data_IF_542178488611
#
_entry.id   IF_542178488611
#
_cell.length_a   1.000
_cell.length_b   1.000
_cell.length_c   1.000
_cell.angle_alpha   90.00
_cell.angle_beta   90.00
_cell.angle_gamma   90.00
#
_symmetry.space_group_name_H-M   'P 1'
#
loop_
_entity.id
_entity.type
_entity.pdbx_description
1 polymer ?
#
# COMPACT_ATOMS: atom_id res chain seq x y z
N UNK A 1 -22.29 1.93 4.48
CA UNK A 1 -22.46 1.89 3.30
C UNK A 1 -22.14 1.00 2.45
N UNK A 2 -22.95 -0.64 1.77
CA UNK A 2 -22.25 -0.79 0.73
C UNK A 2 -22.13 0.00 -0.64
N UNK A 3 -20.86 -0.22 -0.84
CA UNK A 3 -20.62 0.11 -2.38
C UNK A 3 -20.94 -0.70 -3.06
N UNK A 4 -22.15 -0.12 -4.32
CA UNK A 4 -22.65 -0.83 -5.09
C UNK A 4 -21.30 -1.41 -6.19
N UNK A 5 -21.23 -2.00 -6.39
CA UNK A 5 -19.94 -2.67 -7.24
C UNK A 5 -20.38 -2.63 -8.46
N UNK A 6 -19.38 -2.28 -9.40
CA UNK A 6 -19.79 -1.76 -10.81
C UNK A 6 -19.98 -2.91 -11.56
N UNK A 7 -21.18 -2.93 -12.26
CA UNK A 7 -21.31 -4.10 -13.48
C UNK A 7 -19.90 -4.48 -14.15
N UNK A 8 -19.19 -5.55 -13.79
CA UNK A 8 -17.96 -5.63 -14.48
C UNK A 8 -18.09 -5.34 -16.44
N UNK A 9 -18.72 -5.10 -17.09
CA UNK A 9 -19.10 -4.48 -18.54
C UNK A 9 -18.75 -3.13 -18.13
N UNK A 10 -19.28 -2.49 -17.41
CA UNK A 10 -19.04 -0.77 -17.28
C UNK A 10 -17.19 -0.83 -17.23
N UNK A 11 -16.39 -1.79 -16.66
CA UNK A 11 -14.65 -1.23 -16.63
C UNK A 11 -14.22 -1.65 -17.70
N UNK A 12 -12.92 -0.95 -18.48
CA UNK A 12 -12.06 -1.30 -19.27
C UNK A 12 -11.26 -2.69 -18.94
N UNK A 13 -10.83 -3.29 -20.11
CA UNK A 13 -10.56 -4.87 -20.23
C UNK A 13 -9.35 -4.74 -19.16
N UNK A 14 -8.39 -3.26 -19.09
CA UNK A 14 -6.96 -3.57 -18.22
C UNK A 14 -7.78 -3.48 -16.88
N UNK A 15 -8.89 -2.99 -16.73
CA UNK A 15 -9.02 -2.37 -15.02
C UNK A 15 -9.70 -4.22 -14.39
N UNK A 16 -10.27 -5.08 -15.40
CA UNK A 16 -11.46 -5.60 -14.73
C UNK A 16 -10.00 -7.17 -14.45
N UNK A 17 -9.31 -7.10 -16.07
CA UNK A 17 -8.18 -8.01 -15.78
C UNK A 17 -7.34 -8.23 -14.28
N UNK A 18 -6.89 -6.55 -13.45
CA UNK A 18 -6.38 -6.71 -12.47
C UNK A 18 -7.33 -7.29 -11.39
N UNK A 19 -8.62 -7.03 -11.20
CA UNK A 19 -9.51 -7.87 -10.06
C UNK A 19 -9.21 -8.85 -9.51
N UNK A 20 -8.93 -8.84 -8.19
CA UNK A 20 -8.32 -10.21 -8.03
C UNK A 20 -7.12 -11.07 -8.11
N UNK A 21 -6.32 -10.29 -8.93
CA UNK A 21 -5.27 -10.76 -9.46
C UNK A 21 -3.98 -10.34 -8.92
N UNK A 22 -2.78 -10.91 -8.30
CA UNK A 22 -2.07 -10.44 -7.44
C UNK A 22 -0.67 -9.77 -8.86
N UNK A 23 -0.55 -8.36 -8.03
CA UNK A 23 0.31 -7.56 -8.70
C UNK A 23 1.40 -7.28 -8.28
N UNK A 24 2.46 -6.69 -8.74
CA UNK A 24 3.56 -6.07 -8.12
C UNK A 24 4.44 -6.73 -7.45
N UNK A 25 4.84 -7.99 -7.04
CA UNK A 25 5.33 -8.85 -5.87
C UNK A 25 6.78 -8.18 -6.03
N UNK A 26 7.12 -7.60 -4.09
CA UNK A 26 8.48 -7.02 -4.22
C UNK A 26 8.79 -8.13 -2.96
N UNK A 27 10.15 -8.18 -3.26
CA UNK A 27 10.84 -8.53 -1.88
C UNK A 27 11.80 -7.41 -1.01
N UNK A 28 11.39 -7.27 0.48
CA UNK A 28 12.19 -6.25 1.10
C UNK A 28 13.83 -6.04 1.05
N UNK A 29 14.08 -5.03 0.86
CA UNK A 29 15.93 -5.06 0.70
C UNK A 29 16.60 -5.26 1.33
N UNK A 30 16.10 -4.78 2.70
CA UNK A 30 16.74 -5.78 3.83
C UNK A 30 15.92 -6.88 5.04
N UNK A 31 16.88 -7.84 5.12
CA UNK A 31 15.78 -8.06 6.89
C UNK A 31 15.42 -7.17 7.66
N UNK A 32 14.45 -7.51 8.58
CA UNK A 32 14.29 -7.01 9.44
C UNK A 32 15.45 -7.21 10.54
N UNK A 33 15.70 -5.45 10.35
CA UNK A 33 16.86 -5.31 11.56
C UNK A 33 16.59 -4.55 13.02
N UNK A 34 17.16 -4.81 13.74
CA UNK A 34 17.20 -4.43 15.09
C UNK A 34 17.26 -2.42 15.18
N UNK A 35 18.27 -2.45 14.50
CA UNK A 35 18.71 -0.92 14.43
C UNK A 35 17.21 -0.02 13.98
N UNK A 36 16.81 -0.63 12.69
CA UNK A 36 15.83 0.18 12.29
C UNK A 36 14.51 0.15 13.03
N UNK A 37 14.26 -1.48 14.06
CA UNK A 37 13.50 -0.91 15.17
C UNK A 37 13.76 0.53 15.96
N UNK A 38 14.90 0.34 16.23
CA UNK A 38 14.75 0.69 17.38
C UNK A 38 14.65 2.40 17.24
N UNK A 39 15.31 3.15 15.91
CA UNK A 39 15.22 4.05 15.21
C UNK A 39 13.50 4.89 14.73
N UNK A 40 13.17 3.84 14.77
CA UNK A 40 11.63 4.05 14.64
C UNK A 40 10.40 4.15 15.81
N UNK A 41 11.45 3.29 16.79
CA UNK A 41 10.62 3.52 18.07
C UNK A 41 10.58 4.97 18.74
N UNK A 42 12.38 5.08 18.34
CA UNK A 42 12.69 6.38 19.18
C UNK A 42 12.01 7.63 18.17
N UNK A 43 12.00 7.14 17.51
CA UNK A 43 11.30 9.11 16.45
C UNK A 43 9.63 9.22 16.90
N UNK A 44 9.05 8.40 17.28
CA UNK A 44 7.56 8.34 17.71
C UNK A 44 7.74 8.48 19.64
N UNK A 45 8.75 8.20 20.03
CA UNK A 45 8.86 8.04 21.95
C UNK A 45 8.20 6.77 22.17
N UNK A 46 8.46 5.69 21.56
CA UNK A 46 8.16 4.75 21.89
C UNK A 46 8.54 3.74 22.84
N UNK A 47 8.46 4.16 23.91
CA UNK A 47 9.37 3.31 24.88
C UNK A 47 8.78 1.69 25.75
N UNK A 48 8.04 1.21 24.89
CA UNK A 48 7.36 0.06 25.20
C UNK A 48 8.63 -1.18 25.11
N UNK A 49 8.96 -1.76 26.16
CA UNK A 49 10.30 -2.74 26.59
C UNK A 49 10.17 -4.13 26.18
N UNK A 50 8.81 -4.21 25.35
CA UNK A 50 9.16 -5.74 24.16
C UNK A 50 9.67 -5.08 22.70
N UNK A 51 10.51 -3.91 22.67
CA UNK A 51 10.84 -3.76 21.13
C UNK A 51 12.66 -2.97 21.74
N UNK A 52 12.41 -3.51 23.06
CA UNK A 52 14.29 -2.61 23.38
C UNK A 52 14.76 -3.57 24.23
N UNK A 53 13.87 -4.43 25.35
CA UNK A 53 13.92 -5.51 26.16
C UNK A 53 14.33 -7.01 25.60
N UNK A 54 15.28 -8.03 25.68
CA UNK A 54 14.92 -9.37 24.96
C UNK A 54 14.45 -9.79 25.90
N UNK A 55 14.49 -10.04 27.60
CA UNK A 55 14.11 -10.65 28.35
C UNK A 55 12.55 -10.53 27.80
N UNK A 56 12.29 -9.61 28.14
CA UNK A 56 10.26 -8.96 27.79
C UNK A 56 9.93 -9.74 26.45
N UNK A 57 10.88 -9.81 25.43
CA UNK A 57 10.58 -10.24 24.25
C UNK A 57 10.62 -11.94 24.18
N UNK A 58 11.80 -12.83 24.99
CA UNK A 58 11.35 -13.59 25.25
C UNK A 58 10.17 -14.41 25.44
N UNK A 59 10.11 -13.23 27.01
CA UNK A 59 8.82 -14.11 27.94
C UNK A 59 7.40 -14.03 27.15
N UNK A 60 7.43 -13.00 26.09
CA UNK A 60 5.82 -12.47 25.63
C UNK A 60 5.86 -12.93 24.13
N UNK A 61 7.15 -12.74 23.49
CA UNK A 61 7.03 -13.08 21.63
C UNK A 61 7.48 -14.49 21.49
N UNK A 62 8.13 -14.96 22.20
CA UNK A 62 9.38 -15.95 21.92
C UNK A 62 10.35 -15.40 20.76
N UNK A 63 10.82 -14.49 21.47
CA UNK A 63 11.80 -13.53 20.88
C UNK A 63 11.67 -12.03 20.20
N UNK A 64 12.33 -11.11 20.14
CA UNK A 64 12.33 -9.74 19.10
C UNK A 64 11.29 -9.53 18.07
N UNK A 65 10.75 -8.71 18.63
CA UNK A 65 9.71 -8.47 17.18
C UNK A 65 9.86 -7.12 16.56
N UNK A 66 9.28 -6.38 15.47
CA UNK A 66 9.13 -4.62 15.66
C UNK A 66 7.37 -4.44 15.58
N UNK A 67 7.27 -3.19 16.31
CA UNK A 67 6.34 -2.49 15.89
C UNK A 67 5.24 -3.44 14.91
N UNK A 68 4.12 -3.71 14.84
CA UNK A 68 3.59 -4.02 13.72
C UNK A 68 3.10 -3.01 12.74
N UNK A 69 2.98 -1.74 13.17
CA UNK A 69 2.50 -0.72 12.43
C UNK A 69 3.83 -0.63 11.48
N UNK A 70 5.13 -0.99 11.71
CA UNK A 70 6.10 -0.98 10.86
C UNK A 70 6.26 -1.68 9.57
N UNK A 71 5.18 -2.35 9.41
CA UNK A 71 5.14 -3.63 8.58
C UNK A 71 5.51 -2.96 6.93
N UNK A 72 4.81 -2.09 6.50
CA UNK A 72 5.30 -1.40 5.46
C UNK A 72 6.99 -0.51 5.41
N UNK A 73 7.60 -0.43 6.43
CA UNK A 73 8.58 -0.01 6.25
C UNK A 73 9.62 -0.36 5.28
N UNK A 74 10.15 -1.59 5.31
CA UNK A 74 11.11 -2.28 4.70
C UNK A 74 11.08 -2.50 3.31
N UNK A 75 9.87 -1.83 2.64
CA UNK A 75 9.22 -1.23 1.26
C UNK A 75 8.99 -0.28 0.82
N UNK A 76 9.66 0.50 2.01
CA UNK A 76 10.56 2.30 1.36
C UNK A 76 11.03 2.34 0.85
N UNK A 77 11.37 2.27 -0.67
CA UNK A 77 12.71 2.61 -1.27
C UNK A 77 13.60 3.76 -0.87
N UNK A 78 15.01 3.63 -0.83
CA UNK A 78 16.18 4.27 -0.77
C UNK A 78 16.33 5.37 -2.05
N UNK A 79 15.82 6.38 -1.24
CA UNK A 79 15.94 7.71 -2.54
C UNK A 79 16.98 7.72 -3.28
N UNK A 80 17.58 7.67 -3.27
CA UNK A 80 19.09 7.55 -3.89
C UNK A 80 20.21 6.29 -3.76
N UNK A 81 20.49 5.25 -4.38
CA UNK A 81 20.94 4.02 -4.67
C UNK A 81 22.48 4.28 -6.22
N UNK A 82 23.79 3.53 -5.92
CA UNK A 82 24.03 3.58 -7.13
C UNK A 82 23.66 2.85 -8.10
N UNK A 83 23.62 3.74 -9.59
CA UNK A 83 22.61 2.85 -10.70
C UNK A 83 20.97 2.53 -10.69
N UNK A 84 20.54 2.87 -9.63
CA UNK A 84 18.67 2.73 -9.66
C UNK A 84 18.30 4.12 -10.49
N UNK A 85 17.64 3.87 -11.58
CA UNK A 85 17.14 4.94 -12.52
C UNK A 85 15.84 5.19 -12.30
N UNK A 86 15.14 4.16 -12.14
CA UNK A 86 13.86 4.13 -11.32
C UNK A 86 13.49 3.83 -10.21
N UNK A 87 12.37 4.48 -9.64
CA UNK A 87 11.63 4.53 -8.29
C UNK A 87 10.45 3.85 -8.64
N UNK A 88 10.29 2.28 -7.48
CA UNK A 88 9.09 1.84 -7.90
C UNK A 88 8.45 2.73 -6.77
N UNK A 89 6.76 3.16 -7.06
CA UNK A 89 5.51 3.75 -6.76
C UNK A 89 5.19 3.17 -5.41
N UNK A 90 4.80 3.02 -4.55
CA UNK A 90 4.22 2.58 -3.61
C UNK A 90 2.75 2.26 -3.94
N UNK A 91 1.83 1.71 -3.92
CA UNK A 91 0.92 1.10 -4.29
C UNK A 91 0.36 1.53 -5.89
N UNK A 92 1.23 1.19 -6.66
CA UNK A 92 1.48 1.28 -8.23
C UNK A 92 0.02 1.00 -8.82
N UNK A 93 -0.56 -0.11 -8.27
CA UNK A 93 -2.26 -0.11 -8.78
C UNK A 93 -2.95 0.86 -8.93
N UNK A 94 -2.90 1.91 -7.92
CA UNK A 94 -3.47 3.22 -7.42
C UNK A 94 -3.33 3.99 -8.80
N UNK A 95 -2.28 3.96 -9.38
CA UNK A 95 -1.50 4.76 -10.13
C UNK A 95 -2.12 3.80 -12.18
N UNK A 96 -1.98 2.89 -11.92
CA UNK A 96 -2.47 2.00 -13.33
C UNK A 96 -4.31 2.48 -13.50
N UNK A 97 -4.94 2.32 -12.26
CA UNK A 97 -6.09 2.38 -11.94
C UNK A 97 -6.82 4.15 -12.72
N UNK A 98 -5.62 5.23 -12.14
CA UNK A 98 -5.74 6.00 -12.68
C UNK A 98 -5.38 6.77 -14.11
N UNK A 99 -4.56 5.84 -14.81
CA UNK A 99 -4.37 6.16 -16.33
C UNK A 99 -5.45 5.48 -16.82
N UNK A 100 -5.68 4.19 -16.66
CA UNK A 100 -6.87 3.64 -16.95
C UNK A 100 -8.42 4.10 -16.77
N UNK A 101 -8.74 4.63 -16.09
CA UNK A 101 -10.02 5.16 -16.02
C UNK A 101 -9.66 6.20 -16.32
N UNK A 102 -8.29 7.03 -17.09
CA UNK A 102 -8.78 8.41 -16.77
C UNK A 102 -8.94 9.48 -16.11
N UNK A 103 -8.91 9.24 -14.65
CA UNK A 103 -9.09 9.98 -13.72
C UNK A 103 -7.65 10.60 -12.67
N UNK A 104 -7.40 11.63 -13.35
CA UNK A 104 -5.87 12.68 -13.13
C UNK A 104 -5.70 12.78 -11.42
N UNK A 105 -7.08 13.06 -11.03
CA UNK A 105 -7.19 13.50 -9.57
C UNK A 105 -7.53 12.26 -8.87
N UNK A 106 -6.90 11.90 -7.41
CA UNK A 106 -7.53 11.00 -6.53
C UNK A 106 -6.82 11.55 -5.27
N UNK A 107 -8.05 10.65 -4.00
CA UNK A 107 -7.73 10.82 -3.06
C UNK A 107 -7.59 9.77 -2.40
N UNK A 108 -7.08 9.43 -1.52
CA UNK A 108 -7.27 8.40 -0.39
C UNK A 108 -8.31 8.69 1.06
N UNK A 109 -9.44 8.05 1.32
CA UNK A 109 -10.43 8.62 1.67
C UNK A 109 -10.89 7.34 2.98
N UNK A 110 -10.09 6.10 2.97
CA UNK A 110 -9.87 5.24 4.05
C UNK A 110 -8.82 4.32 4.14
N UNK A 111 -8.09 3.70 5.24
CA UNK A 111 -6.62 2.68 5.37
C UNK A 111 -7.35 2.00 6.47
N UNK A 112 -7.11 0.59 6.37
CA UNK A 112 -7.71 -0.47 7.24
C UNK A 112 -5.82 -1.50 7.25
N UNK A 113 -5.54 -1.41 8.51
CA UNK A 113 -4.75 -2.76 8.63
C UNK A 113 -4.75 -3.74 9.55
N UNK A 114 -4.91 -4.96 8.87
CA UNK A 114 -5.27 -6.24 9.64
C UNK A 114 -4.16 -6.91 9.87
N UNK A 115 -3.34 -6.77 11.17
CA UNK A 115 -2.23 -7.59 12.03
C UNK A 115 -2.58 -9.54 11.98
N UNK A 116 -1.38 -9.99 11.72
CA UNK A 116 -1.93 -11.61 12.00
C UNK A 116 -0.35 -11.77 12.53
N UNK A 117 0.92 -13.18 11.74
CA UNK A 117 1.93 -12.89 12.53
C UNK A 117 2.67 -12.03 12.43
N UNK A 118 3.15 -11.96 14.28
CA UNK A 118 4.33 -11.19 14.23
C UNK A 118 5.73 -10.95 13.25
N UNK A 119 6.02 -9.80 12.94
CA UNK A 119 7.47 -9.14 12.30
C UNK A 119 8.69 -9.98 13.19
N UNK A 120 9.38 -10.14 12.79
CA UNK A 120 10.56 -10.89 13.79
C UNK A 120 11.86 -10.26 12.86
N UNK A 121 12.54 -10.09 13.92
CA UNK A 121 13.99 -9.53 13.76
C UNK A 121 15.04 -10.75 12.87
N UNK A 122 15.38 -10.48 11.65
CA UNK A 122 15.71 -11.67 10.52
C UNK A 122 14.76 -11.77 9.67
N UNK A 123 13.33 -11.57 9.57
CA UNK A 123 12.63 -11.64 8.18
C UNK A 123 12.70 -11.26 7.38
N UNK A 124 12.80 -12.02 6.07
CA UNK A 124 12.74 -11.18 4.95
C UNK A 124 11.53 -11.32 4.49
N UNK A 125 10.44 -10.11 4.38
CA UNK A 125 9.06 -9.94 4.16
C UNK A 125 9.28 -9.69 2.77
N UNK A 126 7.84 -9.92 2.14
CA UNK A 126 7.14 -9.95 0.47
C UNK A 126 6.19 -9.18 0.82
N UNK A 127 5.84 -8.52 -0.62
CA UNK A 127 4.41 -7.86 -0.32
C UNK A 127 4.09 -8.38 -2.26
N UNK A 128 2.59 -8.01 -1.92
CA UNK A 128 1.85 -7.94 -3.61
C UNK A 128 0.40 -6.95 -3.05
N UNK A 129 0.60 -6.05 -4.29
CA UNK A 129 -1.09 -5.86 -4.30
C UNK A 129 -2.26 -6.44 -4.86
N UNK A 130 -3.44 -6.35 -5.04
CA UNK A 130 -4.81 -6.81 -5.15
C UNK A 130 -5.52 -6.15 -5.51
N UNK A 131 -5.86 -5.31 -6.13
CA UNK A 131 -7.47 -5.17 -6.70
C UNK A 131 -8.75 -5.66 -6.48
N UNK A 132 -9.15 -4.98 -5.16
CA UNK A 132 -10.49 -6.06 -5.01
C UNK A 132 -12.05 -5.80 -5.35
N UNK A 133 -12.31 -4.15 -5.77
CA UNK A 133 -13.31 -3.59 -6.54
C UNK A 133 -13.06 -2.71 -7.09
N UNK A 134 -13.88 -1.85 -7.81
CA UNK A 134 -14.12 -0.87 -8.40
C UNK A 134 -15.51 -0.64 -8.00
N UNK A 135 -15.78 0.80 -7.39
CA UNK A 135 -17.06 0.99 -8.06
C UNK A 135 -18.11 1.67 -9.18
N UNK A 136 -19.39 1.90 -9.38
CA UNK A 136 -19.63 2.36 -10.66
C UNK A 136 -19.38 3.92 -10.25
N UNK A 137 -19.66 4.93 -11.36
CA UNK A 137 -19.25 6.32 -11.33
C UNK A 137 -19.99 7.05 -10.54
N UNK A 138 -19.22 7.57 -9.60
CA UNK A 138 -20.02 8.05 -8.62
C UNK A 138 -19.83 9.67 -8.47
N UNK A 139 -20.86 11.28 -8.26
CA UNK A 139 -20.60 12.28 -8.33
C UNK A 139 -20.79 12.68 -6.92
N UNK A 140 -19.42 13.16 -6.67
CA UNK A 140 -19.25 14.07 -4.67
C UNK A 140 -18.79 15.71 -5.33
N UNK A 141 -18.53 16.11 -3.78
CA UNK A 141 -17.93 17.13 -3.80
C UNK A 141 -17.20 17.45 -4.61
N UNK A 142 -16.02 16.74 -5.15
CA UNK A 142 -14.61 16.79 -5.22
C UNK A 142 -14.48 16.60 -6.69
N UNK A 143 -15.76 16.09 -7.34
CA UNK A 143 -16.01 15.46 -8.66
C UNK A 143 -16.79 13.85 -9.08
N UNK A 144 -16.90 13.87 -10.13
CA UNK A 144 -16.95 12.61 -10.56
C UNK A 144 -16.03 11.62 -11.06
N UNK A 145 -16.28 9.84 -10.50
CA UNK A 145 -15.20 9.30 -10.68
C UNK A 145 -15.51 8.30 -10.05
N UNK A 146 -14.89 7.40 -9.61
CA UNK A 146 -14.71 5.72 -9.29
C UNK A 146 -13.66 5.66 -7.85
N UNK A 147 -14.96 5.10 -7.03
CA UNK A 147 -13.68 4.29 -5.76
C UNK A 147 -13.35 2.93 -5.90
N UNK A 148 -12.28 2.61 -5.49
CA UNK A 148 -11.69 1.22 -5.83
C UNK A 148 -10.87 0.95 -4.42
N UNK A 149 -10.90 -0.34 -4.21
CA UNK A 149 -10.06 -0.70 -2.80
C UNK A 149 -9.24 -1.61 -3.35
N UNK A 150 -7.42 -1.44 -2.78
CA UNK A 150 -6.37 -2.49 -2.92
C UNK A 150 -6.42 -2.97 -2.16
N UNK A 151 -5.70 -4.28 -1.54
CA UNK A 151 -5.63 -4.93 -0.19
C UNK A 151 -3.70 -5.02 -0.76
N UNK A 152 -2.79 -4.28 -0.42
CA UNK A 152 -1.50 -4.99 0.04
C UNK A 152 -1.07 -5.71 1.14
N UNK A 153 -0.82 -7.03 0.91
CA UNK A 153 -0.83 -8.11 1.09
C UNK A 153 1.17 -8.26 1.82
N UNK A 154 1.37 -8.79 3.08
CA UNK A 154 2.69 -8.71 3.96
C UNK A 154 2.68 -10.05 4.14
N UNK A 155 4.03 -11.00 3.77
CA UNK A 155 4.08 -12.35 3.97
C UNK A 155 5.84 -12.67 4.92
N UNK A 156 5.83 -13.23 5.45
CA UNK A 156 7.50 -13.38 5.43
C UNK A 156 7.82 -14.38 4.88
N UNK A 157 9.14 -15.20 5.15
CA UNK A 157 9.88 -15.79 4.02
C UNK A 157 9.56 -17.39 4.01
N UNK A 158 8.78 -17.54 5.14
CA UNK A 158 8.12 -19.01 5.42
C UNK A 158 6.37 -18.93 4.42
N UNK A 159 5.95 -17.78 3.70
CA UNK A 159 4.70 -17.52 3.64
C UNK A 159 3.59 -17.34 4.42
N UNK A 160 3.82 -16.91 5.98
CA UNK A 160 2.94 -16.49 6.55
C UNK A 160 2.17 -15.78 6.52
N UNK A 161 1.08 -14.97 6.66
CA UNK A 161 0.37 -13.93 6.44
C UNK A 161 0.77 -12.82 7.68
N UNK A 162 1.67 -12.06 7.64
CA UNK A 162 1.71 -10.87 8.46
C UNK A 162 0.86 -9.63 8.63
N UNK A 163 0.81 -9.25 7.70
CA UNK A 163 -0.26 -8.16 7.67
C UNK A 163 -0.75 -7.86 6.41
N UNK A 164 -2.30 -7.64 6.29
CA UNK A 164 -3.02 -6.88 5.15
C UNK A 164 -3.91 -5.53 5.24
N UNK A 165 -2.67 -4.61 4.68
CA UNK A 165 -3.39 -3.20 4.37
C UNK A 165 -4.22 -2.80 3.04
N UNK A 166 -5.60 -3.00 3.63
CA UNK A 166 -6.32 -2.01 2.68
C UNK A 166 -6.78 -0.60 2.68
N UNK A 167 -6.63 -0.02 1.08
CA UNK A 167 -6.41 0.86 0.98
C UNK A 167 -7.96 1.90 0.29
N UNK A 168 -8.82 2.38 0.30
CA UNK A 168 -9.60 2.87 -0.37
C UNK A 168 -9.58 4.15 -0.96
N UNK A 169 -9.45 4.14 -2.06
CA UNK A 169 -9.53 5.12 -2.97
C UNK A 169 -10.27 5.81 -3.93
N UNK A 170 -10.58 7.09 -4.11
CA UNK A 170 -11.62 7.66 -4.78
C UNK A 170 -10.29 8.85 -6.23
N UNK A 171 -10.58 8.48 -6.85
CA UNK A 171 -10.20 9.06 -8.95
C UNK A 171 -11.40 9.52 -9.09
N UNK A 172 -11.38 10.33 -9.73
CA UNK A 172 -11.79 11.75 -9.73
C UNK A 172 -11.57 12.64 -11.01
N UNK A 173 -12.29 13.34 -12.22
CA UNK A 173 -12.19 14.31 -12.58
C UNK A 173 -12.78 15.82 -11.57
N UNK A 174 -12.44 16.74 -11.77
CA UNK A 174 -12.82 18.01 -11.26
C UNK A 174 -14.72 18.27 -11.71
N UNK A 175 -14.99 19.14 -11.51
CA UNK A 175 -16.39 19.95 -12.17
C UNK A 175 -15.44 20.94 -13.00
N UNK A 176 -16.11 20.75 -14.51
CA UNK A 176 -15.60 21.90 -15.55
C UNK A 176 -13.69 22.17 -16.11
N UNK A 177 -13.25 20.66 -15.61
CA UNK A 177 -12.28 20.44 -16.52
C UNK A 177 -12.16 20.05 -17.94
N UNK A 178 -12.17 20.59 -19.15
CA UNK A 178 -12.18 20.03 -20.13
C UNK A 178 -10.63 19.56 -20.11
N UNK A 179 -9.88 18.83 -20.98
CA UNK A 179 -8.90 18.48 -20.81
C UNK A 179 -7.97 19.38 -21.63
N UNK A 180 -7.46 20.32 -21.41
CA UNK A 180 -6.16 21.52 -21.60
C UNK A 180 -5.39 20.25 -22.09
N UNK A 181 -5.30 20.93 -22.78
CA UNK A 181 -3.70 20.18 -24.10
C UNK A 181 -2.94 21.41 -23.33
N UNK A 182 -1.54 21.40 -22.77
CA UNK A 182 -1.18 21.83 -22.84
C UNK A 182 -0.34 22.40 -24.34
N UNK A 183 -0.50 23.31 -24.64
CA UNK A 183 0.42 24.01 -25.81
C UNK A 183 1.46 24.42 -25.24
N UNK A 184 2.83 24.12 -25.38
CA UNK A 184 3.87 24.80 -25.11
C UNK A 184 4.24 25.43 -26.10
N UNK A 185 4.34 27.16 -25.94
CA UNK A 185 4.41 28.14 -26.59
C UNK A 185 5.50 28.36 -26.26
N UNK A 186 6.46 28.68 -27.63
CA UNK A 186 8.03 28.93 -27.56
C UNK A 186 8.94 30.12 -26.59
#
# INVERSE_FOLDING_TARGET
MTATDASAADLPAAVRDLIGAEQYHEIGEFPVERGYIWTSCASVENGNPLFWDDSVADAITAGPIAPPTMVSVWFRPHHWAPGRVEQALPLQVHFDLKEHLGLPEAVMTDNTIEFHTPVRVGDVLRTHQVLRSVSGEKTTKLGTGRFWVIDVVYTNQDGELVAKESYTGFGYRRPGGSGGSGEVGS
#
